data_IF_741197498491
#
_entry.id   IF_741197498491
#
_cell.length_a   1.000
_cell.length_b   1.000
_cell.length_c   1.000
_cell.angle_alpha   90.00
_cell.angle_beta   90.00
_cell.angle_gamma   90.00
#
_symmetry.space_group_name_H-M   'P 1'
#
loop_
_entity.id
_entity.type
_entity.pdbx_description
1 polymer ?
#
# COMPACT_ATOMS: atom_id res chain seq x y z
N UNK A 1 51.39 -0.86 -4.71
CA UNK A 1 50.89 -0.99 -3.22
C UNK A 1 49.77 0.69 -3.22
N UNK A 2 50.24 2.12 -4.06
CA UNK A 2 48.95 2.70 -3.42
C UNK A 2 47.56 2.49 -4.37
N UNK A 3 47.99 2.24 -6.09
CA UNK A 3 46.79 1.72 -6.82
C UNK A 3 46.10 0.82 -6.50
N UNK A 4 46.54 -0.50 -6.09
CA UNK A 4 45.67 -1.99 -5.62
C UNK A 4 45.38 -1.73 -4.59
N UNK A 5 45.73 -0.87 -3.53
CA UNK A 5 44.65 -0.49 -2.22
C UNK A 5 43.31 0.24 -2.68
N UNK A 6 43.29 1.04 -4.01
CA UNK A 6 42.53 2.18 -4.55
C UNK A 6 41.34 1.24 -5.21
N UNK A 7 42.18 -0.13 -6.16
CA UNK A 7 41.24 -1.26 -6.93
C UNK A 7 40.27 -1.66 -5.93
N UNK A 8 40.95 -2.26 -4.63
CA UNK A 8 40.39 -3.43 -3.59
C UNK A 8 39.24 -2.73 -3.18
N UNK A 9 39.28 -1.14 -2.81
CA UNK A 9 38.29 -0.38 -1.84
C UNK A 9 37.29 -0.05 -2.97
N UNK A 10 37.69 -0.05 -4.30
CA UNK A 10 36.27 0.27 -5.48
C UNK A 10 35.72 -1.12 -5.41
N UNK A 11 36.27 -2.07 -5.45
CA UNK A 11 35.65 -3.60 -5.88
C UNK A 11 34.60 -3.94 -4.45
N UNK A 12 34.97 -3.40 -3.30
CA UNK A 12 34.04 -3.91 -1.96
C UNK A 12 33.21 -2.47 -2.06
N UNK A 13 33.16 -1.35 -2.61
CA UNK A 13 32.21 -0.53 -2.66
C UNK A 13 30.97 -1.27 -3.61
N UNK A 14 31.72 -1.36 -4.95
CA UNK A 14 30.86 -1.95 -6.24
C UNK A 14 30.21 -3.30 -5.62
N UNK A 15 30.48 -4.04 -4.70
CA UNK A 15 29.62 -5.25 -4.32
C UNK A 15 29.08 -4.95 -3.27
N UNK A 16 28.95 -3.94 -2.21
CA UNK A 16 28.26 -3.13 -1.31
C UNK A 16 27.12 -2.70 -1.97
N UNK A 17 27.50 -1.72 -3.00
CA UNK A 17 26.57 -1.42 -3.78
C UNK A 17 25.27 -2.23 -4.62
N UNK A 18 25.95 -3.56 -5.35
CA UNK A 18 25.10 -4.29 -5.67
C UNK A 18 24.17 -5.22 -4.65
N UNK A 19 24.98 -5.77 -3.64
CA UNK A 19 24.10 -6.38 -2.68
C UNK A 19 22.92 -5.04 -1.60
N UNK A 20 23.18 -4.11 -1.87
CA UNK A 20 22.01 -3.33 -1.29
C UNK A 20 20.66 -3.25 -2.51
N UNK A 21 21.00 -3.87 -3.55
CA UNK A 21 19.81 -3.42 -4.61
C UNK A 21 19.51 -4.92 -4.57
N UNK A 22 19.73 -5.84 -4.18
CA UNK A 22 19.00 -7.11 -3.96
C UNK A 22 18.99 -8.08 -4.97
N UNK A 23 18.28 -9.14 -5.67
CA UNK A 23 18.05 -9.86 -6.35
C UNK A 23 17.84 -9.49 -7.69
N UNK A 24 16.77 -8.58 -7.82
CA UNK A 24 15.98 -8.43 -9.28
C UNK A 24 16.83 -6.80 -9.05
N UNK A 25 17.28 -5.91 -8.73
CA UNK A 25 17.73 -4.43 -8.68
C UNK A 25 16.66 -4.05 -8.09
N UNK A 26 15.66 -4.36 -7.14
CA UNK A 26 14.60 -3.84 -6.41
C UNK A 26 15.00 -2.96 -5.25
N UNK A 27 15.96 -3.50 -4.80
CA UNK A 27 16.01 -2.79 -3.61
C UNK A 27 16.50 -4.24 -2.60
N UNK A 28 17.21 -3.81 -1.29
CA UNK A 28 16.93 -4.85 -0.39
C UNK A 28 15.50 -5.69 -0.02
N UNK A 29 15.52 -6.78 0.39
CA UNK A 29 14.11 -7.21 0.52
C UNK A 29 14.04 -6.99 2.22
N UNK A 30 15.15 -7.24 2.65
CA UNK A 30 15.14 -6.94 4.75
C UNK A 30 15.20 -5.69 4.71
N UNK A 31 15.42 -4.68 4.69
CA UNK A 31 15.22 -2.62 4.33
C UNK A 31 13.68 -2.75 4.79
N UNK A 32 13.45 -1.99 6.03
CA UNK A 32 12.29 -2.00 6.31
C UNK A 32 12.35 -0.53 6.78
N UNK A 33 12.97 0.18 6.01
CA UNK A 33 12.83 1.98 5.99
C UNK A 33 11.48 2.54 5.20
N UNK A 34 10.88 3.19 5.77
CA UNK A 34 10.03 3.96 4.63
C UNK A 34 10.39 5.24 3.94
N UNK A 35 10.17 5.22 2.78
CA UNK A 35 10.06 6.32 1.72
C UNK A 35 9.26 7.39 1.90
N UNK A 36 9.48 8.67 1.33
CA UNK A 36 8.04 9.56 1.75
C UNK A 36 6.85 8.96 1.14
N UNK A 37 7.04 8.39 -0.35
CA UNK A 37 6.20 8.25 -0.69
C UNK A 37 5.15 6.90 -0.24
N UNK A 38 6.21 6.33 0.58
CA UNK A 38 5.45 5.42 1.18
C UNK A 38 4.57 5.60 2.62
N UNK A 39 5.34 6.23 2.97
CA UNK A 39 4.61 7.39 4.31
C UNK A 39 3.30 7.53 4.19
N UNK A 40 3.37 8.52 3.18
CA UNK A 40 2.07 9.62 2.34
C UNK A 40 1.24 9.16 1.61
N UNK A 41 1.53 8.32 0.83
CA UNK A 41 0.89 7.91 -0.20
C UNK A 41 0.54 6.28 -0.32
N UNK A 42 1.45 5.25 -0.10
CA UNK A 42 1.01 3.60 -0.06
C UNK A 42 0.77 3.16 0.82
N UNK A 43 1.39 3.71 2.38
CA UNK A 43 0.49 2.87 3.52
C UNK A 43 -0.83 3.70 3.85
N UNK A 44 -1.16 5.00 3.57
CA UNK A 44 -2.35 5.23 3.79
C UNK A 44 -3.61 5.02 2.86
N UNK A 45 -2.63 4.73 1.51
CA UNK A 45 -4.01 4.03 0.18
C UNK A 45 -4.20 2.66 0.88
N UNK A 46 -3.42 1.63 1.11
CA UNK A 46 -3.62 0.65 2.25
C UNK A 46 -4.67 0.61 3.08
N UNK A 47 -4.42 1.54 3.86
CA UNK A 47 -5.18 2.01 4.85
C UNK A 47 -6.66 2.01 4.46
N UNK A 48 -6.55 2.79 3.68
CA UNK A 48 -8.10 3.10 2.92
C UNK A 48 -8.77 1.83 1.96
N UNK A 49 -8.17 1.36 1.38
CA UNK A 49 -8.26 0.28 0.39
C UNK A 49 -8.88 -1.02 2.10
N UNK A 50 -7.85 -1.09 3.10
CA UNK A 50 -8.31 -2.14 4.13
C UNK A 50 -9.87 -1.76 4.86
N UNK A 51 -9.63 -0.53 5.33
CA UNK A 51 -10.74 0.18 5.77
C UNK A 51 -12.27 -0.14 5.62
N UNK A 52 -12.36 0.03 3.75
CA UNK A 52 -13.12 -0.25 3.08
C UNK A 52 -13.96 -1.30 2.97
N UNK A 53 -12.29 -2.40 2.58
CA UNK A 53 -12.89 -3.78 2.07
C UNK A 53 -13.29 -4.77 3.61
N UNK A 54 -12.91 -4.62 4.92
CA UNK A 54 -12.71 -5.14 5.74
C UNK A 54 -13.37 -4.25 7.07
N UNK A 55 -13.33 -2.82 7.25
CA UNK A 55 -13.98 -2.18 8.47
C UNK A 55 -14.74 -1.77 8.51
N UNK A 56 -14.98 -0.81 7.29
CA UNK A 56 -16.27 -0.17 6.89
C UNK A 56 -17.45 -0.55 5.89
N UNK A 57 -17.91 -1.89 6.23
CA UNK A 57 -18.43 -2.28 4.89
C UNK A 57 -20.00 -2.47 5.40
N UNK A 58 -20.74 -2.05 6.49
CA UNK A 58 -21.76 -1.53 6.38
C UNK A 58 -22.11 0.10 5.77
N UNK A 59 -21.14 1.04 6.40
CA UNK A 59 -21.17 2.14 5.70
C UNK A 59 -20.92 2.42 4.47
N UNK A 60 -19.98 1.79 3.64
CA UNK A 60 -19.99 1.71 2.38
C UNK A 60 -21.50 1.49 1.45
N UNK A 61 -21.85 -0.04 2.31
CA UNK A 61 -22.75 -1.03 2.01
C UNK A 61 -24.40 0.51 1.58
N UNK A 62 -24.15 1.28 2.80
CA UNK A 62 -25.31 1.71 2.98
C UNK A 62 -24.96 2.52 1.95
N UNK A 63 -24.15 2.99 1.98
CA UNK A 63 -23.63 4.76 0.26
C UNK A 63 -23.59 3.88 -0.43
N UNK A 64 -23.38 3.12 -0.55
CA UNK A 64 -23.45 2.50 -2.18
C UNK A 64 -24.88 2.56 -2.40
N UNK A 65 -25.70 1.74 -1.30
CA UNK A 65 -26.97 1.31 -1.65
C UNK A 65 -27.94 3.25 -2.44
N UNK A 66 -27.57 3.92 -1.33
CA UNK A 66 -28.18 5.54 -1.44
C UNK A 66 -27.62 5.79 -2.93
N UNK A 67 -26.51 5.70 -2.96
CA UNK A 67 -25.77 6.28 -4.86
C UNK A 67 -26.92 5.28 -5.77
N UNK A 68 -27.39 4.32 -5.50
CA UNK A 68 -28.20 3.17 -6.64
C UNK A 68 -29.15 3.77 -7.29
N UNK A 69 -30.07 3.99 -5.96
CA UNK A 69 -31.41 5.00 -5.65
C UNK A 69 -31.39 6.39 -6.52
N UNK A 70 -30.67 6.96 -6.24
CA UNK A 70 -30.50 8.53 -6.47
C UNK A 70 -29.52 8.74 -7.95
N UNK A 71 -28.70 7.80 -8.22
CA UNK A 71 -28.14 7.95 -9.29
C UNK A 71 -27.28 9.25 -9.38
N UNK A 72 -28.12 9.84 -10.04
CA UNK A 72 -26.99 11.20 -10.38
C UNK A 72 -26.68 12.52 -9.44
N UNK A 73 -28.82 12.38 -8.62
CA UNK A 73 -28.61 13.51 -7.49
C UNK A 73 -28.14 12.87 -6.07
N UNK A 74 -27.44 11.78 -6.18
CA UNK A 74 -26.72 11.03 -5.10
C UNK A 74 -25.49 11.86 -4.23
N UNK A 75 -25.09 13.22 -4.93
CA UNK A 75 -24.34 13.82 -4.19
C UNK A 75 -25.22 15.06 -3.64
N UNK A 76 -26.13 15.16 -3.57
CA UNK A 76 -27.45 16.06 -2.89
C UNK A 76 -27.76 15.26 -1.54
N UNK A 77 -28.36 13.98 -2.57
CA UNK A 77 -29.64 13.30 -1.24
C UNK A 77 -28.34 12.16 -0.41
N UNK A 78 -27.18 11.67 -1.00
CA UNK A 78 -26.38 10.79 -0.11
C UNK A 78 -25.69 11.07 0.73
N UNK A 79 -26.09 12.39 1.21
CA UNK A 79 -25.25 13.21 2.25
C UNK A 79 -24.61 12.86 3.98
N UNK A 80 -26.00 12.36 3.61
CA UNK A 80 -26.20 11.47 5.07
C UNK A 80 -24.64 9.97 5.27
N UNK A 81 -25.36 9.38 4.09
CA UNK A 81 -23.86 8.48 4.10
C UNK A 81 -22.84 8.28 4.08
N UNK A 82 -22.69 9.11 3.31
CA UNK A 82 -21.19 9.68 2.78
C UNK A 82 -20.85 10.01 4.19
N UNK A 83 -20.88 11.09 5.10
CA UNK A 83 -20.80 11.59 6.21
C UNK A 83 -20.37 10.52 6.73
N UNK A 84 -21.16 9.24 7.63
CA UNK A 84 -21.11 8.25 8.25
C UNK A 84 -19.92 7.48 7.74
N UNK A 85 -20.01 7.28 6.32
CA UNK A 85 -18.67 6.44 5.32
C UNK A 85 -17.24 7.33 5.89
N UNK A 86 -17.43 8.65 5.96
CA UNK A 86 -16.22 9.37 6.17
C UNK A 86 -15.59 9.48 7.40
N UNK A 87 -16.88 9.35 8.56
CA UNK A 87 -16.58 9.26 9.67
C UNK A 87 -16.17 7.75 9.89
N UNK A 88 -15.87 7.00 9.75
CA UNK A 88 -16.00 5.34 10.00
C UNK A 88 -14.12 5.58 9.41
N UNK A 89 -14.16 6.13 8.02
CA UNK A 89 -12.71 6.08 7.59
C UNK A 89 -11.75 7.05 8.59
N UNK A 90 -12.14 7.77 8.88
CA UNK A 90 -11.54 9.02 9.48
C UNK A 90 -10.80 8.28 11.17
N UNK A 91 -11.60 7.37 11.35
CA UNK A 91 -11.70 6.88 12.79
C UNK A 91 -10.60 5.49 12.57
N UNK A 92 -10.52 5.23 11.73
CA UNK A 92 -9.52 3.98 11.22
C UNK A 92 -8.10 4.53 11.04
N UNK A 93 -8.34 5.43 9.87
CA UNK A 93 -7.57 6.38 9.12
C UNK A 93 -6.09 7.20 10.76
N UNK A 94 -6.99 7.61 11.78
CA UNK A 94 -5.84 7.62 12.78
C UNK A 94 -5.93 6.88 14.16
N UNK A 95 -6.24 5.50 13.56
CA UNK A 95 -5.80 4.37 14.45
C UNK A 95 -4.30 4.11 14.63
N UNK A 96 -3.58 4.34 15.25
CA UNK A 96 -2.39 4.02 15.14
C UNK A 96 -1.76 2.45 15.13
N UNK A 97 -2.81 1.14 15.65
CA UNK A 97 -2.40 -0.43 15.67
C UNK A 97 -2.60 -0.19 14.25
N UNK A 98 -3.93 0.01 13.55
CA UNK A 98 -4.42 -0.23 11.99
C UNK A 98 -3.68 0.60 11.14
N UNK A 99 -2.80 1.89 11.34
CA UNK A 99 -1.32 2.19 10.54
C UNK A 99 -0.07 1.27 10.23
N UNK A 100 -0.05 0.65 11.92
CA UNK A 100 1.31 -0.17 11.85
C UNK A 100 0.93 -1.95 11.50
N UNK A 101 -0.33 -2.07 11.60
CA UNK A 101 -0.73 -3.50 10.23
C UNK A 101 -0.39 -3.16 9.09
N UNK A 102 -1.28 -1.91 8.57
CA UNK A 102 -0.97 -1.97 7.17
C UNK A 102 0.84 -1.31 6.86
N UNK A 103 1.34 -1.37 7.99
CA UNK A 103 2.81 -0.60 7.12
C UNK A 103 3.03 -1.76 7.33
N UNK A 104 3.21 -3.23 8.22
CA UNK A 104 3.66 -4.48 8.75
C UNK A 104 3.41 -5.24 6.96
N UNK A 105 2.04 -5.22 6.53
CA UNK A 105 1.63 -5.85 5.72
C UNK A 105 2.22 -5.08 3.97
N UNK A 106 2.43 -3.34 4.22
CA UNK A 106 2.98 -3.01 2.99
C UNK A 106 4.59 -3.48 2.69
N UNK A 107 5.16 -3.60 4.03
CA UNK A 107 6.88 -3.93 3.85
C UNK A 107 6.71 -5.55 3.44
N UNK A 108 5.66 -6.44 4.07
CA UNK A 108 5.93 -7.83 3.62
C UNK A 108 5.68 -8.04 1.99
N UNK A 109 4.05 -7.14 1.32
CA UNK A 109 4.26 -6.84 0.05
C UNK A 109 5.41 -6.75 -0.45
N UNK A 110 5.95 -5.77 -0.07
CA UNK A 110 7.15 -4.93 -0.73
C UNK A 110 8.49 -5.69 -0.40
N UNK A 111 9.03 -6.28 0.40
CA UNK A 111 9.96 -7.57 0.36
C UNK A 111 9.71 -8.76 -0.45
N UNK A 112 8.34 -9.26 -0.52
CA UNK A 112 8.04 -10.13 -1.51
C UNK A 112 8.34 -9.85 -3.57
N UNK A 113 8.12 -8.20 -2.93
CA UNK A 113 7.90 -7.85 -4.47
C UNK A 113 9.53 -7.60 -4.81
N UNK A 114 10.59 -7.58 -3.70
CA UNK A 114 12.09 -6.94 -4.29
C UNK A 114 12.42 -8.53 -4.39
N UNK A 115 12.14 -9.15 -3.42
CA UNK A 115 12.55 -10.43 -3.60
C UNK A 115 12.07 -11.97 -5.07
N UNK A 116 11.17 -11.86 -5.44
CA UNK A 116 10.71 -12.23 -6.53
C UNK A 116 10.51 -11.73 -7.84
N UNK A 117 10.45 -9.82 -7.72
CA UNK A 117 10.22 -9.33 -8.85
C UNK A 117 8.72 -9.25 -9.30
N UNK A 118 7.87 -10.22 -8.62
CA UNK A 118 6.23 -10.31 -8.95
C UNK A 118 5.58 -9.51 -8.03
N UNK A 119 4.74 -8.41 -8.95
CA UNK A 119 3.93 -8.12 -7.74
C UNK A 119 2.65 -8.83 -7.77
N UNK A 120 1.72 -7.86 -6.62
CA UNK A 120 0.24 -8.79 -6.46
C UNK A 120 -0.79 -8.51 -7.05
N UNK A 121 -0.32 -6.97 -8.11
CA UNK A 121 -1.90 -7.03 -8.91
C UNK A 121 -1.40 -7.46 -10.56
N UNK A 122 -0.37 -8.59 -10.59
CA UNK A 122 -0.40 -9.24 -11.77
C UNK A 122 -1.63 -10.60 -11.54
N UNK A 123 -2.20 -10.88 -10.53
CA UNK A 123 -3.29 -11.85 -10.39
C UNK A 123 -4.37 -11.03 -11.37
N UNK A 124 -5.30 -11.66 -11.99
CA UNK A 124 -6.31 -11.06 -13.32
C UNK A 124 -7.22 -10.70 -11.71
N UNK A 125 -8.25 -9.21 -11.53
CA UNK A 125 -9.17 -8.89 -11.29
C UNK A 125 -10.38 -9.74 -11.13
N UNK A 126 -10.38 -10.56 -10.47
CA UNK A 126 -11.90 -11.42 -11.11
C UNK A 126 -12.67 -10.14 -11.16
N UNK A 127 -13.44 -10.25 -12.48
CA UNK A 127 -14.49 -9.74 -12.95
C UNK A 127 -15.87 -10.32 -11.64
N UNK A 128 -16.58 -8.97 -10.97
CA UNK A 128 -17.17 -9.44 -10.09
C UNK A 128 -18.56 -9.32 -10.80
N UNK A 129 -18.76 -10.78 -11.27
CA UNK A 129 -20.05 -11.07 -12.24
C UNK A 129 -21.15 -11.22 -11.64
N UNK A 130 -22.12 -9.81 -11.97
CA UNK A 130 -23.20 -9.55 -11.26
C UNK A 130 -24.25 -10.79 -11.94
N UNK A 131 -24.88 -11.73 -10.76
CA UNK A 131 -26.01 -12.15 -11.58
C UNK A 131 -26.93 -11.82 -10.64
#
# INVERSE_FOLDING_TARGET
MVVEAFESVNSEIKRKHKDSLGPHGLGDPNDKTLRKVEMEVLIPKKMRDKARLEKCTSEVADFNKCCKEHGLLMVLNCRKENTKMKDCYTYWYQNPEFKQLCTEEYLQERAEYRMTGITKKSKPRGKVENS
#
